data_IF_953389037145
#
_entry.id   IF_953389037145
#
_cell.length_a   1.000
_cell.length_b   1.000
_cell.length_c   1.000
_cell.angle_alpha   90.00
_cell.angle_beta   90.00
_cell.angle_gamma   90.00
#
_symmetry.space_group_name_H-M   'P 1'
#
loop_
_entity.id
_entity.type
_entity.pdbx_description
1 polymer ?
2 water ?
#
# COMPACT_ATOMS: atom_id res chain seq x y z
N UNK A 1 11.45 -0.47 8.09
CA UNK A 1 11.63 -0.17 6.65
C UNK A 1 10.48 -0.77 5.87
N UNK A 2 9.96 0.01 4.93
CA UNK A 2 8.87 -0.41 4.07
C UNK A 2 9.32 -0.20 2.63
N UNK A 3 9.10 -1.20 1.78
CA UNK A 3 9.50 -1.08 0.39
C UNK A 3 8.28 -0.97 -0.53
N UNK A 4 8.18 0.16 -1.21
CA UNK A 4 7.10 0.40 -2.16
C UNK A 4 7.64 0.17 -3.57
N UNK A 5 7.01 -0.73 -4.31
CA UNK A 5 7.43 -1.02 -5.68
C UNK A 5 6.29 -0.74 -6.66
N UNK A 6 6.55 0.11 -7.65
CA UNK A 6 5.56 0.45 -8.68
C UNK A 6 5.89 -0.34 -9.93
N UNK A 7 4.88 -0.94 -10.55
CA UNK A 7 5.14 -1.70 -11.76
C UNK A 7 5.34 -0.76 -12.93
N UNK A 8 4.87 0.47 -12.77
CA UNK A 8 4.98 1.49 -13.80
C UNK A 8 4.92 2.88 -13.20
N UNK A 9 5.53 3.83 -13.90
CA UNK A 9 5.57 5.21 -13.46
C UNK A 9 4.16 5.79 -13.53
N UNK A 10 3.24 5.04 -14.13
CA UNK A 10 1.85 5.46 -14.24
C UNK A 10 1.17 5.33 -12.88
N UNK A 11 1.80 4.56 -11.99
CA UNK A 11 1.27 4.33 -10.65
C UNK A 11 1.77 5.34 -9.64
N UNK A 12 2.45 6.38 -10.11
CA UNK A 12 3.01 7.39 -9.21
C UNK A 12 1.99 8.13 -8.35
N UNK A 13 0.89 8.54 -8.95
CA UNK A 13 -0.15 9.25 -8.21
C UNK A 13 -0.60 8.43 -7.00
N UNK A 14 -0.86 7.14 -7.21
CA UNK A 14 -1.29 6.26 -6.14
C UNK A 14 -0.15 5.96 -5.17
N UNK A 15 1.06 5.89 -5.70
CA UNK A 15 2.23 5.62 -4.88
C UNK A 15 2.54 6.77 -3.93
N UNK A 16 2.25 7.99 -4.36
CA UNK A 16 2.51 9.17 -3.53
C UNK A 16 1.53 9.26 -2.37
N UNK A 17 0.34 8.70 -2.56
CA UNK A 17 -0.64 8.70 -1.49
C UNK A 17 -0.01 7.93 -0.33
N UNK A 18 0.67 6.84 -0.67
CA UNK A 18 1.35 6.01 0.32
C UNK A 18 2.51 6.76 0.98
N UNK A 19 3.39 7.32 0.16
CA UNK A 19 4.55 8.05 0.66
C UNK A 19 4.17 9.17 1.62
N UNK A 20 3.17 9.96 1.25
CA UNK A 20 2.76 11.06 2.12
C UNK A 20 2.33 10.59 3.49
N UNK A 21 1.76 9.39 3.56
CA UNK A 21 1.36 8.84 4.85
C UNK A 21 2.61 8.43 5.62
N UNK A 22 3.52 7.71 4.96
CA UNK A 22 4.75 7.25 5.59
C UNK A 22 5.60 8.44 6.09
N UNK A 23 5.57 9.54 5.35
CA UNK A 23 6.32 10.73 5.74
C UNK A 23 5.73 11.38 7.00
N UNK A 24 4.41 11.29 7.16
CA UNK A 24 3.75 11.86 8.33
C UNK A 24 4.02 11.05 9.60
N UNK A 25 4.34 9.78 9.44
CA UNK A 25 4.62 8.93 10.59
C UNK A 25 6.12 8.88 10.87
N UNK A 26 6.89 9.53 10.01
CA UNK A 26 8.34 9.54 10.18
C UNK A 26 8.99 8.18 10.12
N UNK A 27 8.59 7.34 9.17
CA UNK A 27 9.20 6.02 9.06
C UNK A 27 10.05 5.86 7.81
N UNK A 28 11.02 4.96 7.89
CA UNK A 28 11.90 4.67 6.76
C UNK A 28 11.17 3.92 5.66
N UNK A 29 11.52 4.22 4.42
CA UNK A 29 10.92 3.56 3.26
C UNK A 29 11.71 3.83 1.97
N UNK A 30 11.42 3.03 0.95
CA UNK A 30 12.05 3.16 -0.35
C UNK A 30 10.96 3.14 -1.41
N UNK A 31 11.17 3.86 -2.50
CA UNK A 31 10.19 3.86 -3.57
C UNK A 31 10.94 3.42 -4.83
N UNK A 32 10.47 2.33 -5.44
CA UNK A 32 11.10 1.79 -6.63
C UNK A 32 10.12 1.53 -7.78
N UNK A 33 10.68 1.43 -8.99
CA UNK A 33 9.90 1.10 -10.17
C UNK A 33 10.54 -0.16 -10.76
N UNK A 34 9.72 -1.19 -10.97
CA UNK A 34 10.19 -2.46 -11.51
C UNK A 34 9.00 -3.25 -12.07
N UNK A 35 9.12 -3.67 -13.32
CA UNK A 35 8.07 -4.43 -13.99
C UNK A 35 8.26 -5.93 -13.81
N UNK A 36 7.19 -6.61 -13.42
CA UNK A 36 7.23 -8.06 -13.24
C UNK A 36 7.39 -8.73 -14.60
N UNK A 37 6.83 -8.11 -15.62
CA UNK A 37 6.90 -8.64 -16.98
C UNK A 37 8.16 -8.22 -17.75
N UNK A 38 8.44 -6.92 -17.75
CA UNK A 38 9.58 -6.36 -18.47
C UNK A 38 10.94 -6.49 -17.79
N UNK A 39 10.99 -6.44 -16.47
CA UNK A 39 12.26 -6.54 -15.75
C UNK A 39 12.19 -7.48 -14.55
N UNK A 40 11.87 -8.76 -14.78
CA UNK A 40 11.77 -9.71 -13.68
C UNK A 40 13.02 -9.80 -12.81
N UNK A 41 14.18 -9.51 -13.40
CA UNK A 41 15.42 -9.58 -12.66
C UNK A 41 15.63 -8.38 -11.73
N UNK A 42 15.00 -7.26 -12.04
CA UNK A 42 15.13 -6.08 -11.18
C UNK A 42 14.25 -6.28 -9.94
N UNK A 43 13.05 -6.81 -10.16
CA UNK A 43 12.09 -7.08 -9.08
C UNK A 43 12.72 -8.07 -8.11
N UNK A 44 13.22 -9.18 -8.66
CA UNK A 44 13.86 -10.24 -7.91
C UNK A 44 14.99 -9.69 -7.03
N UNK A 45 15.84 -8.90 -7.66
CA UNK A 45 16.99 -8.26 -7.03
C UNK A 45 16.58 -7.27 -5.94
N UNK A 46 15.52 -6.52 -6.18
CA UNK A 46 15.07 -5.55 -5.19
C UNK A 46 14.53 -6.27 -3.96
N UNK A 47 13.69 -7.27 -4.19
CA UNK A 47 13.07 -8.03 -3.12
C UNK A 47 14.03 -8.87 -2.30
N UNK A 48 14.83 -9.69 -2.96
CA UNK A 48 15.77 -10.56 -2.27
C UNK A 48 16.80 -9.83 -1.41
N UNK A 49 17.08 -8.56 -1.72
CA UNK A 49 18.07 -7.81 -0.96
C UNK A 49 17.49 -6.69 -0.09
N UNK A 50 16.18 -6.57 -0.08
CA UNK A 50 15.54 -5.53 0.71
C UNK A 50 15.61 -5.88 2.19
N UNK A 51 15.63 -4.86 3.04
CA UNK A 51 15.66 -5.05 4.48
C UNK A 51 14.28 -4.72 5.02
N UNK A 52 13.33 -4.50 4.11
CA UNK A 52 11.97 -4.16 4.48
C UNK A 52 11.22 -5.29 5.16
N UNK A 53 10.41 -4.93 6.15
CA UNK A 53 9.60 -5.88 6.88
C UNK A 53 8.26 -6.01 6.16
N UNK A 54 7.92 -4.99 5.38
CA UNK A 54 6.66 -4.98 4.64
C UNK A 54 6.86 -4.44 3.22
N UNK A 55 6.26 -5.11 2.25
CA UNK A 55 6.33 -4.71 0.84
C UNK A 55 4.97 -4.18 0.37
N UNK A 56 4.99 -3.06 -0.36
CA UNK A 56 3.76 -2.50 -0.91
C UNK A 56 3.95 -2.49 -2.43
N UNK A 57 3.19 -3.33 -3.12
CA UNK A 57 3.29 -3.43 -4.57
C UNK A 57 2.09 -2.72 -5.19
N UNK A 58 2.37 -1.87 -6.18
CA UNK A 58 1.33 -1.08 -6.83
C UNK A 58 1.40 -1.25 -8.34
N UNK A 59 0.37 -1.86 -8.90
CA UNK A 59 0.31 -2.10 -10.34
C UNK A 59 -1.13 -2.16 -10.85
N UNK A 60 -1.30 -1.91 -12.14
CA UNK A 60 -2.62 -1.95 -12.73
C UNK A 60 -2.78 -3.08 -13.74
N UNK A 61 -3.85 -3.02 -14.54
CA UNK A 61 -4.12 -4.04 -15.56
C UNK A 61 -3.96 -5.43 -14.95
N UNK A 62 -3.49 -6.37 -15.76
CA UNK A 62 -3.25 -7.72 -15.28
C UNK A 62 -2.07 -7.56 -14.34
N UNK A 63 -2.35 -7.00 -13.16
CA UNK A 63 -1.32 -6.75 -12.17
C UNK A 63 -0.76 -8.06 -11.63
N UNK A 64 0.50 -8.33 -11.96
CA UNK A 64 1.14 -9.54 -11.50
C UNK A 64 2.29 -9.20 -10.56
N UNK A 65 2.54 -7.91 -10.38
CA UNK A 65 3.64 -7.49 -9.52
C UNK A 65 3.47 -7.98 -8.09
N UNK A 66 2.30 -7.74 -7.48
CA UNK A 66 2.09 -8.19 -6.10
C UNK A 66 2.40 -9.67 -5.95
N UNK A 67 1.85 -10.47 -6.85
CA UNK A 67 2.07 -11.91 -6.81
C UNK A 67 3.52 -12.32 -6.94
N UNK A 68 4.23 -11.69 -7.87
CA UNK A 68 5.65 -11.98 -8.09
C UNK A 68 6.49 -11.57 -6.89
N UNK A 69 6.14 -10.45 -6.27
CA UNK A 69 6.88 -9.98 -5.10
C UNK A 69 6.69 -10.95 -3.93
N UNK A 70 5.45 -11.41 -3.75
CA UNK A 70 5.14 -12.33 -2.67
C UNK A 70 5.82 -13.68 -2.87
N UNK A 71 6.03 -14.08 -4.12
CA UNK A 71 6.67 -15.37 -4.37
C UNK A 71 8.17 -15.30 -4.11
N UNK A 72 8.68 -14.10 -3.87
CA UNK A 72 10.11 -13.91 -3.63
C UNK A 72 10.49 -13.65 -2.19
N UNK A 73 9.49 -13.53 -1.31
CA UNK A 73 9.74 -13.27 0.10
C UNK A 73 8.63 -13.84 0.97
N UNK A 74 8.90 -13.96 2.27
CA UNK A 74 7.89 -14.44 3.20
C UNK A 74 7.37 -13.24 4.00
N UNK A 75 7.90 -12.05 3.69
CA UNK A 75 7.46 -10.84 4.37
C UNK A 75 6.08 -10.51 3.82
N UNK A 76 5.26 -9.78 4.60
CA UNK A 76 3.92 -9.40 4.17
C UNK A 76 3.99 -8.53 2.92
N UNK A 77 3.19 -8.86 1.92
CA UNK A 77 3.16 -8.10 0.69
C UNK A 77 1.75 -7.52 0.52
N UNK A 78 1.66 -6.19 0.49
CA UNK A 78 0.38 -5.51 0.33
C UNK A 78 0.26 -5.08 -1.12
N UNK A 79 -0.87 -5.38 -1.75
CA UNK A 79 -1.11 -5.01 -3.14
C UNK A 79 -2.12 -3.88 -3.23
N UNK A 80 -1.86 -2.97 -4.16
CA UNK A 80 -2.76 -1.85 -4.39
C UNK A 80 -3.17 -1.93 -5.85
N UNK A 81 -4.42 -2.35 -6.12
CA UNK A 81 -4.89 -2.45 -7.50
C UNK A 81 -5.08 -1.04 -8.06
N UNK A 82 -4.57 -0.80 -9.26
CA UNK A 82 -4.70 0.50 -9.90
C UNK A 82 -5.67 0.39 -11.07
N UNK A 83 -6.64 1.30 -11.13
CA UNK A 83 -7.62 1.25 -12.21
C UNK A 83 -7.13 1.96 -13.47
N UNK A 84 -6.70 1.16 -14.45
CA UNK A 84 -6.20 1.70 -15.71
C UNK A 84 -7.09 1.20 -16.84
N UNK A 85 -7.98 0.27 -16.52
CA UNK A 85 -8.91 -0.30 -17.48
C UNK A 85 -9.97 -1.08 -16.70
N UNK A 86 -11.15 -1.24 -17.28
CA UNK A 86 -12.24 -1.97 -16.62
C UNK A 86 -12.40 -1.55 -15.16
N UNK A 87 -12.32 -0.24 -14.94
CA UNK A 87 -12.45 0.37 -13.61
C UNK A 87 -11.79 -0.40 -12.46
N UNK A 88 -10.59 -0.92 -12.72
CA UNK A 88 -9.84 -1.63 -11.70
C UNK A 88 -10.24 -3.06 -11.35
N UNK A 89 -11.19 -3.63 -12.08
CA UNK A 89 -11.61 -4.99 -11.78
C UNK A 89 -10.56 -6.03 -12.17
N UNK A 90 -9.65 -5.65 -13.06
CA UNK A 90 -8.59 -6.55 -13.51
C UNK A 90 -7.53 -6.71 -12.42
N UNK A 91 -6.88 -5.60 -12.10
CA UNK A 91 -5.83 -5.56 -11.09
C UNK A 91 -6.31 -6.04 -9.72
N UNK A 92 -7.61 -5.92 -9.47
CA UNK A 92 -8.18 -6.33 -8.19
C UNK A 92 -8.11 -7.85 -8.02
N UNK A 93 -8.82 -8.57 -8.88
CA UNK A 93 -8.85 -10.03 -8.82
C UNK A 93 -7.51 -10.66 -9.17
N UNK A 94 -6.75 -10.00 -10.04
CA UNK A 94 -5.45 -10.51 -10.45
C UNK A 94 -4.47 -10.56 -9.28
N UNK A 95 -4.71 -9.74 -8.26
CA UNK A 95 -3.82 -9.74 -7.10
C UNK A 95 -4.44 -10.36 -5.85
N UNK A 96 -5.76 -10.25 -5.71
CA UNK A 96 -6.45 -10.80 -4.54
C UNK A 96 -6.64 -12.32 -4.60
N UNK A 97 -6.93 -12.84 -5.79
CA UNK A 97 -7.15 -14.27 -5.97
C UNK A 97 -5.89 -15.11 -6.03
N UNK A 98 -4.96 -14.90 -5.10
CA UNK A 98 -3.73 -15.68 -5.07
C UNK A 98 -4.08 -17.11 -4.71
N UNK A 99 -3.18 -18.06 -5.01
CA UNK A 99 -3.40 -19.47 -4.71
C UNK A 99 -2.89 -19.83 -3.31
N UNK A 100 -3.45 -20.89 -2.70
CA UNK A 100 -3.05 -21.33 -1.36
C UNK A 100 -1.54 -21.41 -1.15
N UNK A 101 -1.07 -20.88 -0.01
CA UNK A 101 0.34 -20.91 0.31
C UNK A 101 1.11 -19.61 0.11
N UNK A 102 0.73 -18.83 -0.91
CA UNK A 102 1.39 -17.56 -1.20
C UNK A 102 0.38 -16.42 -1.16
N UNK A 103 0.01 -15.96 0.04
CA UNK A 103 -0.96 -14.88 0.16
C UNK A 103 -0.44 -13.46 -0.11
N UNK A 104 -1.38 -12.57 -0.42
CA UNK A 104 -1.11 -11.16 -0.67
C UNK A 104 -2.22 -10.36 0.00
N UNK A 105 -1.84 -9.40 0.84
CA UNK A 105 -2.83 -8.55 1.51
C UNK A 105 -3.30 -7.51 0.50
N UNK A 106 -4.58 -7.55 0.16
CA UNK A 106 -5.12 -6.62 -0.81
C UNK A 106 -5.99 -5.53 -0.18
N UNK A 107 -5.82 -4.30 -0.65
CA UNK A 107 -6.62 -3.18 -0.18
C UNK A 107 -7.38 -2.68 -1.39
N UNK A 108 -8.30 -1.74 -1.17
CA UNK A 108 -9.11 -1.20 -2.25
C UNK A 108 -8.34 -0.61 -3.42
N UNK A 109 -9.03 -0.42 -4.54
CA UNK A 109 -8.42 0.12 -5.74
C UNK A 109 -7.99 1.58 -5.52
N UNK A 110 -6.72 1.85 -5.86
CA UNK A 110 -6.11 3.18 -5.72
C UNK A 110 -5.95 3.62 -4.28
N UNK A 111 -6.09 2.69 -3.35
CA UNK A 111 -5.98 3.00 -1.95
C UNK A 111 -4.54 2.94 -1.41
N UNK A 112 -3.68 3.81 -1.94
CA UNK A 112 -2.29 3.84 -1.51
C UNK A 112 -2.16 4.24 -0.05
N UNK A 113 -3.06 5.12 0.39
CA UNK A 113 -3.06 5.58 1.77
C UNK A 113 -3.37 4.42 2.71
N UNK A 114 -4.37 3.61 2.36
CA UNK A 114 -4.73 2.47 3.19
C UNK A 114 -3.64 1.41 3.18
N UNK A 115 -2.87 1.37 2.09
CA UNK A 115 -1.76 0.42 2.00
C UNK A 115 -0.67 0.82 2.99
N UNK A 116 -0.41 2.13 3.11
CA UNK A 116 0.62 2.62 4.03
C UNK A 116 0.19 2.43 5.48
N UNK A 117 -1.07 2.68 5.76
CA UNK A 117 -1.59 2.51 7.11
C UNK A 117 -1.51 1.03 7.51
N UNK A 118 -1.87 0.14 6.59
CA UNK A 118 -1.83 -1.29 6.87
C UNK A 118 -0.41 -1.71 7.20
N UNK A 119 0.54 -1.18 6.44
CA UNK A 119 1.96 -1.47 6.64
C UNK A 119 2.43 -0.97 8.02
N UNK A 120 1.95 0.20 8.42
CA UNK A 120 2.32 0.77 9.71
C UNK A 120 1.71 -0.04 10.86
N UNK A 121 0.49 -0.54 10.67
CA UNK A 121 -0.16 -1.35 11.69
C UNK A 121 0.66 -2.62 11.90
N UNK A 122 1.28 -3.12 10.84
CA UNK A 122 2.10 -4.32 10.94
C UNK A 122 3.38 -3.98 11.71
N UNK A 123 4.03 -2.88 11.34
CA UNK A 123 5.25 -2.47 12.02
C UNK A 123 4.99 -2.13 13.48
N UNK A 124 3.84 -1.51 13.75
CA UNK A 124 3.47 -1.12 15.11
C UNK A 124 3.49 -2.26 16.11
N UNK A 125 3.43 -3.49 15.61
CA UNK A 125 3.46 -4.66 16.48
C UNK A 125 4.84 -4.81 17.12
N UNK A 126 5.84 -4.16 16.55
CA UNK A 126 7.20 -4.23 17.05
C UNK A 126 7.73 -2.86 17.47
N UNK A 127 7.16 -1.81 16.89
CA UNK A 127 7.56 -0.43 17.18
C UNK A 127 6.43 0.27 17.93
N UNK A 128 6.59 0.46 19.24
CA UNK A 128 5.57 1.12 20.04
C UNK A 128 5.36 2.58 19.66
N UNK A 129 6.38 3.21 19.09
CA UNK A 129 6.26 4.60 18.66
C UNK A 129 5.23 4.68 17.53
N UNK A 130 5.22 3.66 16.67
CA UNK A 130 4.28 3.63 15.56
C UNK A 130 2.86 3.31 16.05
N UNK A 131 2.77 2.39 17.01
CA UNK A 131 1.48 2.01 17.58
C UNK A 131 0.80 3.25 18.16
N UNK A 132 1.57 4.03 18.91
CA UNK A 132 1.06 5.24 19.52
C UNK A 132 0.57 6.21 18.44
N UNK A 133 1.36 6.37 17.38
CA UNK A 133 1.00 7.28 16.30
C UNK A 133 -0.28 6.84 15.58
N UNK A 134 -0.51 5.53 15.51
CA UNK A 134 -1.70 4.99 14.87
C UNK A 134 -2.95 5.41 15.64
N UNK A 135 -2.87 5.31 16.96
CA UNK A 135 -3.99 5.69 17.82
C UNK A 135 -4.27 7.19 17.69
N UNK A 136 -3.21 7.98 17.59
CA UNK A 136 -3.35 9.43 17.46
C UNK A 136 -3.94 9.74 16.09
N UNK A 137 -3.49 9.00 15.08
CA UNK A 137 -3.98 9.18 13.72
C UNK A 137 -5.50 8.95 13.68
N UNK A 138 -5.98 7.93 14.39
CA UNK A 138 -7.42 7.67 14.42
C UNK A 138 -8.17 8.80 15.12
N UNK A 139 -7.58 9.33 16.18
CA UNK A 139 -8.22 10.42 16.88
C UNK A 139 -8.36 11.59 15.92
N UNK A 140 -7.28 11.92 15.22
CA UNK A 140 -7.33 13.02 14.27
C UNK A 140 -8.48 12.83 13.30
N UNK A 141 -8.69 11.60 12.85
CA UNK A 141 -9.76 11.30 11.90
C UNK A 141 -11.15 11.50 12.46
N UNK A 142 -11.37 11.13 13.71
CA UNK A 142 -12.69 11.29 14.32
C UNK A 142 -13.03 12.77 14.37
N UNK A 143 -11.99 13.55 14.61
CA UNK A 143 -12.11 14.99 14.74
C UNK A 143 -12.50 15.66 13.44
N UNK A 144 -12.03 15.13 12.32
CA UNK A 144 -12.40 15.70 11.04
C UNK A 144 -13.88 15.38 10.80
N UNK A 145 -14.32 14.21 11.26
CA UNK A 145 -15.71 13.80 11.10
C UNK A 145 -16.63 14.67 11.96
N UNK A 146 -16.24 14.92 13.21
CA UNK A 146 -17.03 15.78 14.09
C UNK A 146 -17.18 17.16 13.44
N UNK A 147 -16.08 17.67 12.89
CA UNK A 147 -16.07 18.98 12.22
C UNK A 147 -17.00 19.00 11.00
N UNK A 148 -17.12 17.86 10.32
CA UNK A 148 -18.00 17.77 9.16
C UNK A 148 -19.44 17.80 9.68
N UNK A 149 -19.68 17.09 10.77
CA UNK A 149 -21.01 17.05 11.36
C UNK A 149 -21.41 18.45 11.82
N UNK A 150 -20.53 19.11 12.56
CA UNK A 150 -20.81 20.46 13.05
C UNK A 150 -21.14 21.40 11.90
N UNK A 151 -20.36 21.32 10.83
CA UNK A 151 -20.56 22.18 9.67
C UNK A 151 -21.88 21.89 8.97
N UNK A 152 -22.14 20.62 8.66
CA UNK A 152 -23.38 20.24 8.00
C UNK A 152 -24.61 20.59 8.85
N UNK A 153 -24.46 20.49 10.16
CA UNK A 153 -25.55 20.80 11.08
C UNK A 153 -26.07 22.22 10.90
N UNK A 154 -25.17 23.13 10.57
CA UNK A 154 -25.52 24.54 10.37
C UNK A 154 -26.04 24.80 8.96
N UNK A 155 -26.07 23.76 8.12
CA UNK A 155 -26.47 23.92 6.72
C UNK A 155 -27.92 24.06 6.29
N UNK A 156 -28.80 23.18 6.74
CA UNK A 156 -30.18 23.27 6.25
C UNK A 156 -31.21 23.84 7.21
N UNK A 157 -30.75 24.40 8.33
CA UNK A 157 -31.67 24.98 9.30
C UNK A 157 -32.22 26.29 8.77
#
# INVERSE_FOLDING_TARGET
MICIIMGSESDLKIAEKAVNILKEFGVEFEVRVASAHRTPELVEEIVKNSKADVFIAIAGLAAHLPGVVASLTTKPVIAVPVDAKLDGLDALLSSVQMPPGIPVATVGIDRGENAAILALEILALKDENIAKKLIEYREKMKKKVYASDEKVKEMFK
#
